data_IF_954727128337
#
_entry.id   IF_954727128337
#
_cell.length_a   1.000
_cell.length_b   1.000
_cell.length_c   1.000
_cell.angle_alpha   90.00
_cell.angle_beta   90.00
_cell.angle_gamma   90.00
#
_symmetry.space_group_name_H-M   'P 1'
#
loop_
_entity.id
_entity.type
_entity.pdbx_description
1 polymer ?
#
# COMPACT_ATOMS: atom_id res chain seq x y z
N UNK A 1 2.55 4.49 5.89
CA UNK A 1 1.58 5.12 5.72
C UNK A 1 0.43 4.83 6.57
N UNK A 2 -0.70 5.03 6.61
CA UNK A 2 -1.74 5.21 7.51
C UNK A 2 -2.67 4.10 6.79
N UNK A 3 -3.81 3.20 6.94
CA UNK A 3 -4.34 2.51 6.48
C UNK A 3 -5.95 2.64 7.44
N UNK A 4 -7.11 3.44 6.83
CA UNK A 4 -8.20 3.48 7.31
C UNK A 4 -9.10 2.36 7.76
N UNK A 5 -9.74 2.54 8.32
CA UNK A 5 -11.19 1.84 8.39
C UNK A 5 -11.12 0.49 7.10
N UNK A 6 -11.30 1.75 5.97
CA UNK A 6 -11.48 0.89 5.04
C UNK A 6 -10.22 0.06 4.31
N UNK A 7 -8.93 0.08 5.00
CA UNK A 7 -7.67 -0.30 4.34
C UNK A 7 -7.63 0.67 3.12
N UNK A 8 -7.94 1.76 2.87
CA UNK A 8 -7.47 2.46 2.27
C UNK A 8 -6.37 3.46 2.64
N UNK A 9 -5.01 3.28 1.82
CA UNK A 9 -4.07 3.97 2.18
C UNK A 9 -3.73 5.67 2.18
N UNK A 10 -3.47 6.08 3.63
CA UNK A 10 -3.26 7.80 3.31
C UNK A 10 -2.11 7.82 3.92
N UNK A 11 -1.47 8.90 3.08
CA UNK A 11 0.02 9.12 3.17
C UNK A 11 0.30 10.64 4.03
N UNK A 12 1.34 10.76 5.20
CA UNK A 12 1.26 11.57 6.07
C UNK A 12 2.39 12.61 5.20
N UNK A 13 1.75 14.09 4.96
CA UNK A 13 2.09 15.58 4.14
C UNK A 13 3.14 15.74 5.50
N UNK A 14 4.60 16.15 4.62
CA UNK A 14 5.35 16.35 5.64
C UNK A 14 4.89 17.82 6.60
N UNK A 15 6.02 17.93 7.87
CA UNK A 15 5.61 18.64 8.94
C UNK A 15 3.75 18.62 9.32
N UNK A 16 2.68 18.39 8.34
CA UNK A 16 1.07 18.42 8.42
C UNK A 16 0.92 18.18 10.15
N UNK A 17 0.42 18.56 10.79
CA UNK A 17 -0.57 18.08 12.29
C UNK A 17 -1.23 17.77 11.84
N UNK A 18 -1.99 16.41 12.64
CA UNK A 18 -3.08 15.60 11.93
C UNK A 18 -4.23 15.98 13.29
N UNK A 19 -5.40 16.01 13.32
CA UNK A 19 -6.47 16.37 14.35
C UNK A 19 -7.07 15.02 14.75
N UNK A 20 -7.92 15.00 15.40
CA UNK A 20 -8.71 13.88 15.91
C UNK A 20 -9.95 13.41 15.21
N UNK A 21 -9.83 14.24 13.94
CA UNK A 21 -11.30 14.12 12.97
C UNK A 21 -11.08 13.42 11.36
N UNK A 22 -9.17 13.24 11.58
CA UNK A 22 -9.16 13.41 9.84
C UNK A 22 -8.76 11.34 10.35
N UNK A 23 -8.79 10.69 9.26
CA UNK A 23 -9.05 9.56 8.56
C UNK A 23 -7.47 8.35 9.12
N UNK A 24 -5.99 9.13 9.75
CA UNK A 24 -5.04 9.30 10.09
C UNK A 24 -5.12 8.07 11.26
N UNK A 25 -6.38 7.45 11.46
CA UNK A 25 -6.48 7.20 13.19
C UNK A 25 -6.48 5.55 13.14
N UNK A 26 -6.05 5.01 11.84
CA UNK A 26 -6.12 3.19 11.98
C UNK A 26 -4.45 2.49 12.22
N UNK A 27 -4.51 1.95 11.18
CA UNK A 27 -2.88 1.12 11.64
C UNK A 27 -1.80 1.58 10.80
N UNK A 28 -0.52 1.35 11.40
CA UNK A 28 0.35 1.94 10.26
C UNK A 28 1.22 1.20 9.61
N UNK A 29 0.92 0.83 8.30
CA UNK A 29 1.66 0.31 7.33
C UNK A 29 3.10 0.95 6.91
N UNK A 30 4.19 -0.01 7.38
CA UNK A 30 5.45 0.42 6.79
C UNK A 30 5.63 -0.38 5.43
N UNK A 31 5.78 0.98 4.50
CA UNK A 31 5.81 0.43 3.30
C UNK A 31 7.50 1.47 2.98
N UNK A 32 7.76 1.31 1.82
CA UNK A 32 9.06 2.32 0.75
C UNK A 32 8.46 4.02 0.62
N UNK A 33 7.00 4.15 0.98
CA UNK A 33 6.50 5.72 0.62
C UNK A 33 6.38 6.41 1.75
N UNK A 34 6.62 5.12 2.88
CA UNK A 34 6.88 5.86 4.35
C UNK A 34 8.21 6.69 4.59
N UNK A 35 8.27 7.79 4.41
CA UNK A 35 8.40 8.69 5.28
C UNK A 35 10.08 9.76 5.28
N UNK A 36 10.39 10.90 5.23
CA UNK A 36 11.18 12.30 5.75
C UNK A 36 10.15 12.96 6.29
N UNK A 37 10.12 13.39 7.13
CA UNK A 37 9.91 14.55 8.46
C UNK A 37 8.40 15.03 8.35
N UNK A 38 7.59 13.79 8.18
CA UNK A 38 6.40 13.87 9.26
C UNK A 38 6.12 13.65 10.56
N UNK A 39 5.04 14.54 11.21
CA UNK A 39 4.01 14.51 12.44
C UNK A 39 2.86 13.27 12.47
N UNK A 40 3.41 12.25 13.27
CA UNK A 40 2.44 10.85 13.25
C UNK A 40 1.30 11.75 14.29
N UNK A 41 0.28 11.42 14.03
CA UNK A 41 -1.16 11.77 14.56
C UNK A 41 -0.98 11.19 16.03
N UNK A 42 -1.46 12.17 17.33
CA UNK A 42 -1.71 11.87 18.67
C UNK A 42 -2.59 10.50 18.75
N UNK A 43 -3.53 10.65 18.41
CA UNK A 43 -4.73 9.81 17.95
C UNK A 43 -4.79 8.70 17.24
N UNK A 44 -4.51 7.44 17.09
CA UNK A 44 -4.44 6.38 16.49
C UNK A 44 -4.12 5.08 17.13
N UNK A 45 -4.92 4.00 16.28
CA UNK A 45 -5.12 2.53 16.99
C UNK A 45 -3.47 1.98 17.67
N UNK A 46 -2.61 3.03 17.65
CA UNK A 46 -1.04 2.31 18.15
C UNK A 46 -0.66 1.23 17.66
N UNK A 47 -1.12 0.61 15.97
CA UNK A 47 -0.77 -0.63 15.26
C UNK A 47 -0.04 0.16 14.47
N UNK A 48 1.36 -0.94 14.69
CA UNK A 48 2.42 -1.05 14.02
C UNK A 48 1.93 -2.40 12.58
N UNK A 49 2.10 -2.38 11.25
CA UNK A 49 2.23 -3.56 10.64
C UNK A 49 3.33 -3.22 9.74
N UNK A 50 3.95 -4.09 9.21
CA UNK A 50 4.89 -4.01 8.22
C UNK A 50 5.79 -5.84 7.91
N UNK A 51 6.66 -6.22 7.12
CA UNK A 51 7.22 -7.04 6.98
C UNK A 51 7.78 -7.70 7.94
N UNK A 52 8.63 -8.96 8.56
CA UNK A 52 10.04 -8.95 9.26
C UNK A 52 10.98 -8.15 9.72
N UNK A 53 11.78 -7.68 8.25
CA UNK A 53 12.60 -7.08 8.02
C UNK A 53 12.10 -5.76 8.34
N UNK A 54 11.09 -4.93 7.94
CA UNK A 54 10.97 -3.35 7.92
C UNK A 54 10.74 -2.85 9.92
N UNK A 55 9.91 -4.55 10.30
CA UNK A 55 9.87 -4.19 11.97
C UNK A 55 11.36 -4.13 12.22
N UNK A 56 12.15 -5.26 12.05
CA UNK A 56 13.52 -5.37 12.56
C UNK A 56 14.41 -4.00 12.39
N UNK A 57 14.04 -3.35 10.91
CA UNK A 57 15.17 -2.12 10.37
C UNK A 57 13.95 -1.31 11.80
N UNK A 58 13.11 -0.88 11.74
CA UNK A 58 12.07 -0.12 12.66
C UNK A 58 12.52 -0.01 14.25
N UNK A 59 13.14 -1.04 15.03
CA UNK A 59 13.69 -1.43 15.93
C UNK A 59 15.17 -0.80 16.22
N UNK A 60 15.68 -1.15 15.50
CA UNK A 60 17.05 -0.98 15.01
C UNK A 60 17.43 0.34 14.92
N UNK A 61 16.94 1.46 14.33
CA UNK A 61 16.73 2.65 13.78
C UNK A 61 16.37 3.52 14.91
N UNK A 62 16.01 2.89 16.86
CA UNK A 62 15.63 3.56 17.64
C UNK A 62 14.44 4.09 17.90
N UNK A 63 14.13 4.62 16.49
CA UNK A 63 11.70 5.26 16.41
C UNK A 63 11.03 4.86 17.56
N UNK A 64 11.31 3.41 18.15
CA UNK A 64 10.52 3.18 19.29
C UNK A 64 11.21 3.65 20.40
N UNK A 65 12.33 4.23 20.51
CA UNK A 65 12.61 5.16 21.53
C UNK A 65 12.11 6.52 21.96
N UNK A 66 11.38 7.13 20.71
CA UNK A 66 10.64 8.25 21.15
C UNK A 66 9.34 7.77 21.39
N UNK A 67 8.54 8.41 22.72
CA UNK A 67 7.55 8.27 23.64
C UNK A 67 6.64 8.11 22.59
N UNK A 68 6.15 8.64 21.58
CA UNK A 68 5.19 8.37 20.10
C UNK A 68 4.97 6.62 20.35
N UNK A 69 6.16 5.93 19.72
CA UNK A 69 5.80 4.84 19.64
C UNK A 69 6.18 3.14 20.69
N UNK A 70 6.68 4.10 21.67
CA UNK A 70 6.69 3.04 22.99
C UNK A 70 6.03 2.27 23.55
N UNK A 71 4.30 2.92 23.10
CA UNK A 71 3.34 1.98 23.64
C UNK A 71 2.86 0.78 22.43
N UNK A 72 3.27 0.72 21.11
CA UNK A 72 2.71 -0.05 19.89
C UNK A 72 2.59 -1.38 19.96
N UNK A 73 1.68 -1.68 19.44
CA UNK A 73 1.31 -3.15 18.95
C UNK A 73 2.09 -3.75 17.53
N UNK A 74 3.03 -4.62 17.80
CA UNK A 74 3.78 -4.68 16.24
C UNK A 74 3.21 -5.85 15.84
N UNK A 75 2.70 -5.81 14.38
CA UNK A 75 1.44 -6.82 13.82
C UNK A 75 3.02 -7.36 12.43
N UNK A 76 3.35 -8.22 12.46
CA UNK A 76 3.89 -8.84 11.55
C UNK A 76 3.47 -9.50 10.65
N UNK A 77 3.25 -8.78 8.96
CA UNK A 77 2.64 -9.47 7.96
C UNK A 77 3.85 -10.69 7.55
N UNK A 78 3.47 -11.64 7.18
CA UNK A 78 3.66 -12.83 7.10
C UNK A 78 3.81 -13.09 5.48
N UNK A 79 5.02 -12.76 4.56
CA UNK A 79 4.17 -13.94 3.11
C UNK A 79 3.20 -14.21 2.40
N UNK A 80 2.56 -14.24 1.71
CA UNK A 80 1.26 -15.20 1.11
C UNK A 80 0.85 -15.24 2.61
N UNK A 81 0.73 -14.60 3.61
CA UNK A 81 -0.26 -14.76 4.58
C UNK A 81 -1.55 -13.87 4.78
N UNK A 82 -2.75 -14.27 5.22
CA UNK A 82 -3.50 -13.03 5.07
C UNK A 82 -3.44 -12.81 6.72
N UNK A 83 -3.90 -11.61 7.15
CA UNK A 83 -3.54 -10.90 7.97
C UNK A 83 -4.68 -9.71 8.76
N UNK A 84 -5.26 -10.15 9.31
CA UNK A 84 -6.53 -9.30 9.40
C UNK A 84 -5.89 -8.51 10.68
N UNK A 85 -6.36 -6.95 10.69
CA UNK A 85 -6.57 -6.33 11.49
C UNK A 85 -7.44 -5.51 11.47
N UNK A 86 -7.62 -5.24 12.91
CA UNK A 86 -8.55 -4.85 13.76
C UNK A 86 -8.91 -3.24 13.73
N UNK A 87 -10.24 -2.37 13.52
CA UNK A 87 -10.15 -0.99 14.41
C UNK A 87 -11.74 -0.67 14.39
N UNK A 88 -11.78 -0.51 15.70
CA UNK A 88 -13.21 -0.42 15.79
C UNK A 88 -13.94 -1.29 15.45
N UNK A 89 -14.84 -1.39 15.24
CA UNK A 89 -16.03 -2.47 14.84
C UNK A 89 -15.48 -2.87 13.43
N UNK A 90 -14.49 -2.20 12.51
CA UNK A 90 -14.22 -2.92 11.53
C UNK A 90 -12.83 -3.91 11.09
N UNK A 91 -12.91 -4.91 10.38
CA UNK A 91 -12.02 -5.44 10.16
C UNK A 91 -11.21 -5.15 8.68
N UNK A 92 -10.22 -5.16 8.46
CA UNK A 92 -9.17 -5.66 7.05
C UNK A 92 -8.71 -6.56 7.08
N UNK A 93 -8.47 -7.48 5.80
CA UNK A 93 -6.81 -8.46 4.91
C UNK A 93 -6.42 -7.91 4.94
N UNK A 94 -5.14 -7.84 5.19
CA UNK A 94 -3.69 -7.52 4.67
C UNK A 94 -3.44 -8.55 4.11
N UNK A 95 -2.59 -8.66 3.20
CA UNK A 95 -1.77 -9.67 2.28
C UNK A 95 -0.24 -9.16 1.82
N UNK A 96 0.35 -9.27 2.33
CA UNK A 96 2.16 -9.17 2.08
C UNK A 96 2.50 -9.70 0.72
N UNK A 97 2.59 -9.59 -0.58
CA UNK A 97 3.06 -10.39 -1.34
C UNK A 97 4.40 -10.02 -1.85
N UNK A 98 5.35 -11.08 -1.74
CA UNK A 98 6.72 -10.62 -2.39
C UNK A 98 6.63 -10.80 -3.81
N UNK A 99 7.33 -9.86 -4.22
CA UNK A 99 7.26 -9.15 -5.70
C UNK A 99 8.69 -9.52 -6.53
N UNK A 100 9.49 -9.99 -5.45
CA UNK A 100 11.54 -10.38 -5.95
C UNK A 100 12.20 -9.27 -5.02
N UNK A 101 13.19 -8.95 -5.18
CA UNK A 101 14.51 -8.35 -4.98
C UNK A 101 14.82 -6.93 -5.52
N UNK A 102 15.10 -5.68 -5.03
CA UNK A 102 15.52 -4.47 -5.85
C UNK A 102 16.81 -5.02 -6.16
N UNK A 103 18.22 -4.15 -6.91
CA UNK A 103 19.43 -4.35 -7.57
C UNK A 103 19.73 -4.39 -5.89
N UNK A 104 19.77 -3.46 -5.13
CA UNK A 104 19.98 -4.02 -3.56
C UNK A 104 20.08 -5.12 -2.42
N UNK A 105 19.57 -6.29 -3.45
CA UNK A 105 18.88 -6.81 -2.40
C UNK A 105 17.64 -6.86 -1.78
N UNK A 106 16.89 -6.01 -1.55
CA UNK A 106 16.08 -5.56 -0.75
C UNK A 106 15.33 -5.96 -1.36
N UNK A 107 14.32 -6.85 -0.38
CA UNK A 107 13.23 -7.59 -0.36
C UNK A 107 12.00 -6.57 -1.03
N UNK A 108 11.21 -6.79 -2.06
CA UNK A 108 10.19 -5.73 -3.09
C UNK A 108 8.86 -6.01 -2.55
N UNK A 109 7.64 -5.52 -2.02
CA UNK A 109 6.46 -6.31 -1.38
C UNK A 109 5.77 -5.68 -2.02
N UNK A 110 4.07 -6.29 -2.67
CA UNK A 110 3.00 -4.96 -2.58
C UNK A 110 2.39 -5.64 -1.72
N UNK A 111 1.07 -4.63 -1.41
CA UNK A 111 -0.36 -5.27 -0.35
C UNK A 111 -1.09 -5.60 -1.14
N UNK A 112 -1.99 -6.57 -0.89
CA UNK A 112 -3.44 -6.93 -1.20
C UNK A 112 -4.43 -7.01 -0.09
N UNK A 113 -5.19 -6.23 -0.17
CA UNK A 113 -5.95 -5.64 0.81
C UNK A 113 -7.63 -5.72 0.51
N UNK A 114 -8.29 -6.71 1.68
CA UNK A 114 -9.68 -6.76 1.59
C UNK A 114 -10.69 -6.73 2.66
N UNK A 115 -11.80 -5.93 2.58
CA UNK A 115 -12.16 -5.48 3.65
C UNK A 115 -14.02 -6.03 3.75
N UNK A 116 -14.28 -7.11 2.96
CA UNK A 116 -15.23 -7.43 2.53
C UNK A 116 -15.85 -6.79 1.39
N UNK A 117 -16.04 -5.84 1.07
CA UNK A 117 -16.34 -4.91 0.32
C UNK A 117 -15.99 -4.36 -1.09
N UNK A 118 -14.29 -4.26 -0.70
CA UNK A 118 -13.52 -3.47 -1.68
C UNK A 118 -12.13 -4.55 -1.75
N UNK A 119 -11.40 -5.06 -3.10
CA UNK A 119 -10.07 -5.72 -3.29
C UNK A 119 -9.03 -4.37 -3.11
N UNK A 120 -8.45 -3.66 -3.26
CA UNK A 120 -7.05 -3.44 -3.77
C UNK A 120 -5.91 -3.30 -3.52
N UNK A 121 -5.17 -3.29 -4.36
CA UNK A 121 -3.77 -3.55 -4.41
C UNK A 121 -2.66 -2.20 -4.13
N UNK A 122 -1.63 -2.23 -3.28
CA UNK A 122 -0.99 -1.63 -3.03
C UNK A 122 0.42 -1.79 -3.57
N UNK A 123 0.37 -1.11 -4.96
CA UNK A 123 1.91 -1.61 -5.50
C UNK A 123 2.71 -0.15 -5.18
N UNK A 124 3.67 -1.06 -3.65
CA UNK A 124 4.53 0.07 -3.54
C UNK A 124 5.81 -0.03 -4.11
N UNK A 125 6.10 -1.40 -4.20
CA UNK A 125 7.56 -1.65 -5.24
C UNK A 125 7.11 -2.74 -6.00
N UNK A 126 7.83 -2.96 -7.26
CA UNK A 126 7.44 -3.62 -8.03
C UNK A 126 9.11 -3.99 -8.94
N UNK A 127 9.08 -5.46 -9.29
CA UNK A 127 10.38 -6.60 -9.86
C UNK A 127 9.77 -7.03 -11.17
N UNK A 128 10.52 -6.39 -11.93
CA UNK A 128 10.88 -6.67 -13.67
C UNK A 128 10.26 -7.93 -13.78
N UNK A 129 9.95 -8.60 -13.47
CA UNK A 129 9.28 -9.86 -13.43
C UNK A 129 7.72 -10.10 -12.82
N UNK A 130 7.00 -10.73 -13.26
CA UNK A 130 5.39 -10.92 -12.47
C UNK A 130 5.48 -12.38 -12.34
N UNK A 131 6.24 -13.04 -11.94
CA UNK A 131 5.98 -14.15 -11.62
C UNK A 131 5.57 -14.42 -10.50
N UNK A 132 5.48 -13.63 -9.69
CA UNK A 132 4.96 -13.46 -8.40
C UNK A 132 3.38 -13.98 -8.37
N UNK A 133 2.90 -13.51 -9.47
CA UNK A 133 1.35 -13.43 -9.58
C UNK A 133 1.10 -14.93 -9.13
N UNK A 134 1.60 -15.96 -9.98
CA UNK A 134 1.18 -17.41 -9.80
C UNK A 134 1.70 -18.02 -8.13
N UNK A 135 2.72 -17.66 -7.76
CA UNK A 135 3.28 -17.43 -6.28
C UNK A 135 2.46 -17.29 -5.12
N UNK A 136 1.58 -16.20 -5.31
CA UNK A 136 0.35 -15.69 -4.27
C UNK A 136 -0.36 -16.51 -4.02
N UNK A 137 -1.06 -16.44 -2.91
CA UNK A 137 -1.47 -17.57 -1.73
C UNK A 137 -3.45 -17.23 -2.63
N UNK A 138 -4.38 -18.24 -2.28
CA UNK A 138 -5.72 -18.38 -2.71
C UNK A 138 -6.30 -17.47 -2.41
N UNK A 139 -6.77 -16.18 -1.35
CA UNK A 139 -6.96 -15.45 -1.22
C UNK A 139 -7.06 -14.27 -2.19
N UNK A 140 -5.37 -14.34 -2.35
CA UNK A 140 -4.63 -13.16 -3.80
C UNK A 140 -5.74 -13.46 -5.13
N UNK A 141 -5.29 -14.81 -5.38
CA UNK A 141 -5.88 -15.23 -6.78
C UNK A 141 -7.63 -15.38 -7.10
N UNK A 142 -7.82 -15.42 -5.63
CA UNK A 142 -9.55 -15.32 -5.61
C UNK A 142 -9.93 -13.40 -6.04
N UNK A 143 -9.02 -13.01 -5.36
CA UNK A 143 -8.79 -11.42 -5.70
C UNK A 143 -8.92 -11.01 -7.12
N UNK A 144 -7.98 -11.39 -7.61
CA UNK A 144 -7.36 -11.23 -8.83
C UNK A 144 -8.66 -11.95 -9.57
N UNK A 145 -9.01 -12.74 -9.47
CA UNK A 145 -10.24 -13.63 -10.43
C UNK A 145 -11.62 -13.26 -10.29
N UNK A 146 -11.76 -12.03 -8.89
CA UNK A 146 -13.24 -11.34 -8.88
C UNK A 146 -13.01 -10.13 -9.27
N UNK A 147 -11.45 -9.69 -9.59
CA UNK A 147 -11.45 -8.21 -10.09
C UNK A 147 -10.85 -7.04 -8.89
N UNK A 148 -9.84 -6.78 -8.98
CA UNK A 148 -9.07 -5.70 -7.98
C UNK A 148 -9.79 -4.60 -8.12
N UNK A 149 -10.81 -3.96 -7.28
CA UNK A 149 -11.33 -2.74 -7.32
C UNK A 149 -10.69 -1.15 -7.30
N UNK A 150 -9.79 -1.29 -6.83
CA UNK A 150 -8.56 0.06 -6.71
C UNK A 150 -7.15 -0.56 -6.78
N UNK A 151 -6.23 0.03 -7.29
CA UNK A 151 -4.53 0.22 -7.18
C UNK A 151 -3.93 1.26 -6.97
N UNK A 152 -3.38 1.07 -5.85
CA UNK A 152 -2.58 2.54 -5.54
C UNK A 152 -1.16 2.15 -5.77
N UNK A 153 -0.68 3.19 -6.77
CA UNK A 153 0.62 3.19 -7.38
C UNK A 153 1.44 4.40 -6.43
N UNK A 154 2.47 3.88 -5.68
CA UNK A 154 3.70 4.67 -5.59
C UNK A 154 4.57 4.91 -6.96
N UNK A 155 3.80 6.62 -6.64
CA UNK A 155 4.65 7.54 -8.35
C UNK A 155 5.88 7.53 -8.43
N UNK A 156 6.91 7.28 -6.95
CA UNK A 156 7.96 7.21 -7.13
C UNK A 156 8.67 5.98 -8.32
N UNK A 157 7.81 4.97 -8.79
CA UNK A 157 7.81 3.93 -9.65
C UNK A 157 8.04 4.75 -11.17
N UNK A 158 7.25 5.53 -11.26
CA UNK A 158 7.35 6.55 -12.37
C UNK A 158 8.95 7.41 -12.77
N UNK A 159 9.35 7.61 -11.63
CA UNK A 159 10.67 8.73 -11.91
C UNK A 159 11.83 7.90 -12.81
N UNK A 160 12.01 8.76 -13.69
CA UNK A 160 13.53 8.38 -14.55
C UNK A 160 12.62 7.81 -16.01
N UNK A 161 11.79 7.43 -15.99
CA UNK A 161 11.11 6.89 -17.72
C UNK A 161 10.27 7.34 -18.46
N UNK A 162 9.84 7.00 -19.47
CA UNK A 162 8.35 8.07 -19.84
C UNK A 162 7.57 6.54 -19.85
N UNK A 163 7.65 5.62 -19.75
CA UNK A 163 6.76 4.22 -19.52
C UNK A 163 7.54 3.26 -18.32
N UNK A 164 6.49 2.72 -17.65
CA UNK A 164 7.50 1.73 -16.64
C UNK A 164 6.51 0.45 -16.53
N UNK A 165 7.52 -0.42 -17.32
CA UNK A 165 7.40 -1.28 -18.44
C UNK A 165 6.09 -2.75 -17.59
N UNK A 166 6.81 -2.90 -16.34
CA UNK A 166 6.58 -4.24 -14.92
C UNK A 166 5.45 -2.91 -14.78
N UNK A 167 5.06 -2.03 -14.34
CA UNK A 167 3.69 -1.61 -13.77
C UNK A 167 2.74 -1.70 -14.97
N UNK A 168 3.53 -1.30 -16.35
CA UNK A 168 2.44 -1.58 -16.99
C UNK A 168 1.93 -2.41 -17.81
N UNK A 169 2.93 -3.76 -17.28
CA UNK A 169 2.28 -5.25 -17.64
C UNK A 169 1.38 -5.72 -16.71
N UNK A 170 1.74 -5.22 -15.01
CA UNK A 170 0.82 -5.57 -13.91
C UNK A 170 -0.75 -4.95 -14.42
N UNK A 171 -1.06 -3.49 -14.32
CA UNK A 171 -1.87 -3.06 -14.45
C UNK A 171 -2.97 -3.55 -15.85
N UNK A 172 -2.02 -3.78 -17.05
CA UNK A 172 -2.57 -3.92 -17.81
C UNK A 172 -3.49 -5.89 -17.70
N UNK A 173 -2.75 -6.29 -17.14
CA UNK A 173 -2.85 -8.16 -16.56
C UNK A 173 -4.36 -8.06 -15.72
N UNK A 174 -4.23 -6.99 -14.69
CA UNK A 174 -4.53 -7.01 -13.51
C UNK A 174 -6.67 -6.00 -13.60
N UNK A 175 -6.54 -5.00 -14.61
CA UNK A 175 -7.03 -4.41 -15.02
C UNK A 175 -8.24 -3.70 -14.22
N UNK A 176 -7.49 -3.14 -12.91
CA UNK A 176 -8.41 -2.32 -12.15
C UNK A 176 -9.37 -1.43 -12.45
N UNK A 177 -10.47 -1.43 -11.20
CA UNK A 177 -11.43 -0.57 -11.86
C UNK A 177 -11.04 0.88 -11.69
N UNK A 178 -9.84 1.30 -10.63
CA UNK A 178 -9.88 2.62 -10.35
C UNK A 178 -7.87 2.54 -9.90
N UNK A 179 -7.32 3.36 -10.63
CA UNK A 179 -5.54 3.42 -9.77
C UNK A 179 -5.79 4.90 -9.35
N UNK A 180 -4.88 5.12 -8.44
CA UNK A 180 -4.71 6.47 -7.90
C UNK A 180 -3.19 6.39 -7.26
N UNK A 181 -2.39 7.55 -7.61
CA UNK A 181 -1.25 7.70 -6.83
C UNK A 181 -1.04 7.72 -5.16
N UNK A 182 -0.39 7.31 -4.45
CA UNK A 182 -0.37 7.65 -3.15
C UNK A 182 0.20 8.48 -2.35
N UNK A 183 1.06 9.51 -3.33
CA UNK A 183 1.31 10.29 -3.46
C UNK A 183 0.73 11.94 -3.58
N UNK A 184 -0.39 11.37 -4.22
CA UNK A 184 -1.83 12.30 -4.82
C UNK A 184 -1.07 13.11 -5.57
N UNK A 185 0.14 12.75 -6.68
CA UNK A 185 0.74 13.37 -8.49
C UNK A 185 -0.31 12.92 -8.96
N UNK A 186 -0.12 13.73 -10.55
CA UNK A 186 -1.12 12.91 -11.24
C UNK A 186 -0.13 11.97 -12.18
N UNK A 187 -1.33 10.92 -12.22
CA UNK A 187 -0.86 9.69 -12.87
C UNK A 187 -0.88 10.12 -13.96
N UNK A 188 0.28 9.12 -15.50
CA UNK A 188 0.48 9.35 -16.58
C UNK A 188 -0.95 8.66 -17.13
N UNK A 189 -1.32 9.34 -18.69
CA UNK A 189 -1.90 8.51 -18.98
C UNK A 189 -2.05 7.61 -19.25
N UNK A 190 -1.33 6.67 -19.73
CA UNK A 190 -1.05 5.70 -20.53
C UNK A 190 -1.39 4.82 -19.08
N UNK A 191 -1.30 4.95 -17.82
CA UNK A 191 -1.56 3.85 -16.89
C UNK A 191 -2.91 3.96 -16.28
N UNK A 192 -3.78 5.64 -16.58
CA UNK A 192 -5.01 5.93 -16.05
C UNK A 192 -6.24 4.80 -17.75
N UNK A 193 -5.69 5.09 -18.78
CA UNK A 193 -5.99 4.20 -19.86
C UNK A 193 -6.47 2.62 -19.63
N UNK A 194 -5.82 2.48 -18.17
CA UNK A 194 -5.67 0.55 -18.42
C UNK A 194 -6.94 0.47 -17.79
N UNK A 195 -7.73 1.14 -16.79
CA UNK A 195 -8.74 1.27 -16.06
C UNK A 195 -10.03 0.86 -16.15
N UNK A 196 -10.54 -1.01 -15.79
CA UNK A 196 -11.81 -1.14 -16.72
C UNK A 196 -12.66 0.09 -16.47
N UNK A 197 -13.08 1.11 -15.70
CA UNK A 197 -13.85 2.04 -15.95
C UNK A 197 -13.25 3.14 -15.86
N UNK A 198 -13.26 3.69 -17.29
CA UNK A 198 -12.85 4.78 -17.72
C UNK A 198 -13.94 6.09 -17.05
N UNK A 199 -13.63 7.02 -16.81
CA UNK A 199 -14.35 8.18 -16.16
C UNK A 199 -15.02 9.12 -16.95
N UNK A 200 -16.70 8.40 -16.93
CA UNK A 200 -17.25 9.30 -17.74
C UNK A 200 -17.75 10.05 -17.60
N UNK A 201 -17.36 10.76 -16.62
CA UNK A 201 -17.21 12.70 -15.97
C UNK A 201 -16.19 13.02 -16.60
N UNK A 202 -14.95 12.61 -17.17
CA UNK A 202 -14.16 13.37 -17.56
C UNK A 202 -14.17 14.44 -18.42
N UNK A 203 -14.20 15.90 -17.91
CA UNK A 203 -14.28 17.18 -19.23
C UNK A 203 -13.47 16.62 -20.32
N UNK A 204 -14.08 16.91 -21.58
CA UNK A 204 -13.38 16.67 -23.14
C UNK A 204 -12.97 18.07 -23.19
N UNK A 205 -11.26 18.01 -23.11
CA UNK A 205 -10.22 19.00 -23.14
C UNK A 205 -10.54 19.51 -24.76
#
# INVERSE_FOLDING_TARGET
>A
MFLNDLGQPLILEPGKKYGPFEEHSGALLLSSVAFKDHVVPEKWSKVVVGSEADLCCLRLQNTFKSSKFANCTLKTLRPNKPTKIEHGETEITVTLIPVGKSKDALEMHLYYIENGHTRALIVDRLSGVLDFLPKGNLSFHRGLGQGIDVMYVDEGLLDGAPLNEDLYALAHLIRPKHIYGLRQKELPKWLLDLCQQKDLYKPIK
#
